data_IF_843183577683
#
_entry.id   IF_843183577683
#
_cell.length_a   1.000
_cell.length_b   1.000
_cell.length_c   1.000
_cell.angle_alpha   90.00
_cell.angle_beta   90.00
_cell.angle_gamma   90.00
#
_symmetry.space_group_name_H-M   'P 1'
#
loop_
_entity.id
_entity.type
_entity.pdbx_description
1 polymer ?
#
# COMPACT_ATOMS: atom_id res chain seq x y z
N UNK A 1 -12.21 3.63 -4.12
CA UNK A 1 -11.81 5.17 -4.18
C UNK A 1 -11.05 5.72 -3.61
N UNK A 2 -9.71 6.00 -3.42
CA UNK A 2 -8.68 6.79 -2.42
C UNK A 2 -9.89 7.65 -1.56
N UNK A 3 -10.06 8.67 -2.63
CA UNK A 3 -11.01 10.19 -2.03
C UNK A 3 -12.53 10.17 -0.71
N UNK A 4 -12.87 8.41 -1.03
CA UNK A 4 -14.00 8.26 -0.04
C UNK A 4 -13.61 7.22 1.11
N UNK A 5 -12.13 7.10 1.17
CA UNK A 5 -11.64 6.17 2.57
C UNK A 5 -11.14 7.22 3.28
N UNK A 6 -10.38 8.44 2.29
CA UNK A 6 -9.66 9.41 3.19
C UNK A 6 -10.64 10.43 3.62
N UNK A 7 -11.88 10.71 3.20
CA UNK A 7 -12.73 11.41 3.86
C UNK A 7 -13.41 11.00 5.09
N UNK A 8 -13.72 9.46 4.96
CA UNK A 8 -14.11 8.71 6.20
C UNK A 8 -13.44 8.52 7.55
N UNK A 9 -11.51 8.76 7.29
CA UNK A 9 -10.48 8.75 7.79
C UNK A 9 -9.99 10.10 8.26
N UNK A 10 -11.42 11.33 8.04
CA UNK A 10 -11.12 12.88 8.44
C UNK A 10 -10.27 13.43 7.61
N UNK A 11 -10.13 13.34 6.55
CA UNK A 11 -9.08 14.22 5.68
C UNK A 11 -10.35 14.69 4.56
N UNK A 12 -11.40 15.88 4.95
CA UNK A 12 -12.34 16.43 4.30
C UNK A 12 -11.81 17.84 3.74
N UNK A 13 -11.35 18.53 3.99
CA UNK A 13 -11.01 19.85 3.40
C UNK A 13 -9.84 20.01 2.39
N UNK A 14 -9.41 18.59 1.75
CA UNK A 14 -8.69 19.23 0.79
C UNK A 14 -9.98 18.66 -0.62
N UNK A 15 -10.78 18.60 -0.24
CA UNK A 15 -12.21 17.78 -1.61
C UNK A 15 -13.07 19.02 -1.80
N UNK A 16 -13.02 19.85 -0.60
CA UNK A 16 -14.24 21.10 -0.44
C UNK A 16 -13.76 22.53 -0.85
N UNK A 17 -14.87 23.16 -1.34
CA UNK A 17 -14.67 24.55 -2.04
C UNK A 17 -13.74 25.50 -1.92
N UNK A 18 -13.39 25.51 0.08
CA UNK A 18 -12.95 26.25 0.24
C UNK A 18 -11.46 25.70 0.68
N UNK A 19 -10.99 25.12 0.47
CA UNK A 19 -9.92 23.78 0.62
C UNK A 19 -8.95 25.13 0.33
N UNK A 20 -7.69 25.08 1.22
CA UNK A 20 -6.56 26.19 0.85
C UNK A 20 -5.15 25.48 0.43
N UNK A 21 -4.70 25.89 -0.82
CA UNK A 21 -3.59 25.50 -1.75
C UNK A 21 -2.83 26.65 -2.12
N UNK A 22 -3.12 27.39 -1.28
CA UNK A 22 -2.21 28.37 -1.83
C UNK A 22 -0.63 28.76 -1.66
N UNK A 23 -0.28 27.64 -1.42
CA UNK A 23 1.35 27.13 -1.93
C UNK A 23 1.45 26.38 -2.75
N UNK A 24 0.73 25.96 -2.93
CA UNK A 24 0.81 24.92 -4.27
C UNK A 24 0.82 25.53 -5.69
N UNK A 25 -0.21 26.51 -5.78
CA UNK A 25 -0.85 27.30 -6.76
C UNK A 25 -0.83 29.05 -6.45
N UNK A 26 -0.54 29.77 -6.97
CA UNK A 26 -0.63 31.31 -6.39
C UNK A 26 -2.23 31.48 -7.24
N UNK A 27 -2.83 32.14 -6.30
CA UNK A 27 -3.93 32.16 -6.80
C UNK A 27 -3.61 33.87 -7.67
N UNK A 28 -4.25 33.48 -9.26
CA UNK A 28 -4.83 34.65 -9.87
C UNK A 28 -6.10 34.49 -9.66
N UNK A 29 -6.40 36.57 -9.99
CA UNK A 29 -7.65 37.08 -9.79
C UNK A 29 -8.94 36.05 -10.57
N UNK A 30 -8.52 35.42 -11.60
CA UNK A 30 -9.39 34.69 -12.57
C UNK A 30 -9.91 33.08 -12.07
N UNK A 31 -9.11 32.95 -11.36
CA UNK A 31 -8.87 31.17 -10.94
C UNK A 31 -10.24 31.40 -9.65
N UNK A 32 -11.21 30.20 -10.64
CA UNK A 32 -12.19 29.41 -9.86
C UNK A 32 -11.46 28.46 -8.23
N UNK A 33 -12.41 28.41 -7.27
CA UNK A 33 -11.61 27.47 -6.05
C UNK A 33 -11.11 26.34 -6.73
N UNK A 34 -9.68 26.39 -5.82
CA UNK A 34 -8.82 24.80 -6.27
C UNK A 34 -9.29 23.69 -5.00
N UNK A 35 -9.52 22.73 -5.62
CA UNK A 35 -9.74 21.42 -4.69
C UNK A 35 -9.55 20.40 -5.10
N UNK A 36 -9.39 19.32 -4.51
CA UNK A 36 -9.18 17.96 -4.70
C UNK A 36 -10.25 16.92 -5.53
N UNK A 37 -10.17 16.71 -6.95
CA UNK A 37 -11.33 16.26 -7.38
C UNK A 37 -11.66 14.89 -6.87
N UNK A 38 -9.95 14.12 -7.49
CA UNK A 38 -10.12 12.51 -6.85
C UNK A 38 -8.76 12.36 -6.21
N UNK A 39 -8.32 11.13 -6.10
CA UNK A 39 -7.14 10.55 -5.67
C UNK A 39 -7.43 8.92 -6.34
N UNK A 40 -6.61 8.81 -7.32
CA UNK A 40 -5.99 7.55 -7.62
C UNK A 40 -4.84 6.97 -6.92
N UNK A 41 -5.56 5.56 -6.52
CA UNK A 41 -4.23 4.61 -6.03
C UNK A 41 -4.05 3.52 -6.94
N UNK A 42 -2.86 3.11 -7.63
CA UNK A 42 -2.77 1.84 -8.14
C UNK A 42 -1.52 1.03 -7.98
N UNK A 43 -1.92 -0.05 -7.67
CA UNK A 43 -0.70 -1.11 -7.24
C UNK A 43 -0.34 -2.35 -8.05
N UNK A 44 0.51 -2.74 -8.72
CA UNK A 44 0.58 -4.18 -8.96
C UNK A 44 1.96 -4.78 -8.22
N UNK A 45 1.27 -6.21 -7.66
CA UNK A 45 2.94 -6.86 -6.78
C UNK A 45 2.72 -8.30 -8.17
N UNK A 46 3.59 -8.56 -8.35
CA UNK A 46 4.13 -9.59 -9.29
C UNK A 46 4.79 -10.37 -7.97
N UNK A 47 4.87 -11.82 -7.52
CA UNK A 47 5.82 -12.89 -6.98
C UNK A 47 6.04 -14.10 -8.16
N UNK A 48 7.57 -13.74 -8.22
CA UNK A 48 8.22 -14.18 -9.43
C UNK A 48 8.38 -15.97 -8.69
N UNK A 49 8.17 -16.45 -7.20
CA UNK A 49 8.87 -17.33 -6.96
C UNK A 49 10.29 -17.34 -6.30
N UNK A 50 10.96 -18.13 -5.77
CA UNK A 50 12.14 -18.06 -5.22
C UNK A 50 13.22 -19.27 -6.80
N UNK A 51 13.42 -18.34 -7.32
CA UNK A 51 14.07 -18.76 -8.17
C UNK A 51 15.29 -19.09 -8.35
N UNK A 52 15.88 -18.67 -6.98
CA UNK A 52 17.72 -18.80 -6.36
C UNK A 52 17.43 -19.76 -5.29
N UNK A 53 18.11 -20.74 -5.06
CA UNK A 53 18.20 -21.87 -4.26
C UNK A 53 19.27 -21.29 -3.19
N UNK A 54 18.80 -20.94 -1.85
CA UNK A 54 19.59 -20.07 -0.99
C UNK A 54 19.57 -21.65 -0.28
N UNK A 55 20.90 -22.81 -0.08
CA UNK A 55 21.40 -23.15 0.52
C UNK A 55 22.06 -22.95 2.10
N UNK A 56 21.10 -22.95 2.86
CA UNK A 56 21.63 -22.83 3.89
C UNK A 56 22.39 -23.74 5.00
N UNK A 57 23.28 -24.52 4.73
CA UNK A 57 23.78 -25.61 5.04
C UNK A 57 24.26 -25.21 6.90
N UNK A 58 23.16 -25.46 7.67
CA UNK A 58 23.67 -24.87 9.43
C UNK A 58 24.32 -26.43 10.29
N UNK A 59 25.14 -26.56 10.74
CA UNK A 59 25.97 -27.37 11.32
C UNK A 59 24.94 -27.47 12.79
N UNK A 60 23.96 -28.06 12.83
CA UNK A 60 23.26 -28.10 13.93
C UNK A 60 21.89 -29.09 14.18
N UNK A 61 21.47 -30.00 15.21
CA UNK A 61 20.29 -30.65 15.05
C UNK A 61 19.07 -29.24 13.91
N UNK A 62 18.68 -30.22 13.91
CA UNK A 62 17.30 -29.30 12.73
C UNK A 62 16.19 -28.90 13.73
N UNK A 63 16.17 -27.57 13.93
CA UNK A 63 14.85 -26.94 14.34
C UNK A 63 13.97 -27.68 13.61
N UNK A 64 12.37 -27.70 14.56
CA UNK A 64 11.71 -28.21 13.58
C UNK A 64 10.75 -27.15 12.47
N UNK A 65 11.03 -27.72 11.20
CA UNK A 65 10.96 -26.27 10.40
C UNK A 65 9.20 -26.03 10.56
N UNK A 66 9.02 -24.86 10.73
CA UNK A 66 7.66 -24.55 10.69
C UNK A 66 7.22 -24.47 9.79
N UNK A 67 6.08 -24.80 9.16
CA UNK A 67 5.59 -24.73 7.90
C UNK A 67 4.78 -23.61 7.61
N UNK A 68 4.76 -22.83 7.02
CA UNK A 68 3.60 -21.72 6.40
C UNK A 68 3.24 -22.04 5.26
N UNK A 69 1.82 -22.26 5.08
CA UNK A 69 1.08 -22.62 4.25
C UNK A 69 -0.44 -21.84 3.76
N UNK A 70 0.40 -20.47 2.70
CA UNK A 70 -0.48 -19.26 2.52
C UNK A 70 -2.14 -19.83 1.37
N UNK A 71 -2.43 -20.80 2.09
CA UNK A 71 -3.84 -21.65 0.96
C UNK A 71 -5.16 -20.77 1.57
N UNK A 72 -5.28 -20.31 2.39
CA UNK A 72 -6.31 -19.26 2.86
C UNK A 72 -6.32 -18.23 2.39
N UNK A 73 -7.13 -17.04 3.10
CA UNK A 73 -6.64 -15.90 3.31
C UNK A 73 -5.97 -15.35 4.00
N UNK A 74 -4.83 -14.37 3.74
CA UNK A 74 -3.94 -14.29 4.77
C UNK A 74 -3.27 -12.59 4.39
N UNK A 75 -2.59 -12.19 5.56
CA UNK A 75 -2.72 -10.54 5.73
C UNK A 75 -0.52 -10.28 5.35
N UNK A 76 -0.23 -9.44 4.54
CA UNK A 76 1.03 -9.18 3.98
C UNK A 76 1.07 -7.88 4.31
N UNK A 77 2.58 -7.89 4.80
CA UNK A 77 3.15 -6.18 5.12
C UNK A 77 4.50 -6.01 3.93
N UNK A 78 4.90 -5.38 3.23
CA UNK A 78 6.20 -5.48 2.84
C UNK A 78 6.89 -3.42 3.77
N UNK A 79 7.72 -4.13 4.38
CA UNK A 79 8.66 -3.30 5.17
C UNK A 79 9.89 -3.25 5.63
N UNK A 80 10.46 -2.13 5.60
CA UNK A 80 11.60 -1.82 4.75
C UNK A 80 12.58 -1.95 6.55
N UNK A 81 13.29 -2.05 6.65
CA UNK A 81 13.74 -3.30 7.70
C UNK A 81 14.58 -2.18 8.86
N UNK A 82 15.03 -0.99 8.50
CA UNK A 82 15.64 -0.23 9.15
C UNK A 82 15.22 0.81 9.71
N UNK A 83 14.20 1.50 9.08
CA UNK A 83 13.03 3.00 9.44
C UNK A 83 11.97 2.13 9.82
N UNK A 84 11.70 0.51 9.59
CA UNK A 84 10.32 0.23 9.78
C UNK A 84 9.08 0.71 8.92
N UNK A 85 9.49 1.71 7.90
CA UNK A 85 8.72 2.34 7.17
C UNK A 85 7.43 0.67 6.72
N UNK A 86 6.09 1.16 6.51
CA UNK A 86 5.85 0.35 5.72
C UNK A 86 5.32 0.33 4.20
N UNK A 87 6.16 -0.49 3.59
CA UNK A 87 5.87 0.25 1.94
C UNK A 87 4.71 -0.19 0.93
N UNK A 88 4.07 -1.50 1.62
CA UNK A 88 2.60 -2.00 0.89
C UNK A 88 2.18 -2.50 2.04
N UNK A 89 0.89 -2.67 2.06
CA UNK A 89 -0.15 -3.68 2.91
C UNK A 89 -1.05 -3.99 2.54
N UNK A 90 -1.73 -5.44 2.67
CA UNK A 90 -3.01 -5.58 1.95
C UNK A 90 -3.22 -7.02 2.33
N UNK A 91 -4.44 -7.71 2.02
CA UNK A 91 -4.84 -8.85 2.27
C UNK A 91 -5.08 -10.00 0.56
N UNK A 92 -5.25 -10.88 0.88
CA UNK A 92 -5.37 -11.82 -0.26
C UNK A 92 -6.28 -12.76 0.18
N UNK A 93 -7.75 -12.42 -0.46
CA UNK A 93 -8.29 -13.64 0.05
C UNK A 93 -9.19 -14.23 -0.98
N UNK A 94 -8.43 -13.87 -2.36
CA UNK A 94 -9.12 -15.13 -3.58
C UNK A 94 -7.52 -15.12 -4.43
N UNK A 95 -6.90 -15.33 -4.67
CA UNK A 95 -5.76 -15.51 -5.47
C UNK A 95 -6.07 -15.08 -6.94
N UNK A 96 -7.19 -16.31 -7.11
CA UNK A 96 -7.75 -16.38 -8.22
C UNK A 96 -8.31 -15.37 -8.81
N UNK A 97 -9.09 -14.45 -8.28
CA UNK A 97 -9.91 -13.52 -8.62
C UNK A 97 -8.99 -12.15 -9.22
N UNK A 98 -7.62 -12.06 -9.79
CA UNK A 98 -6.94 -11.05 -10.83
C UNK A 98 -6.57 -11.43 -11.35
N UNK A 99 -7.25 -11.47 -12.90
CA UNK A 99 -7.16 -12.06 -14.39
C UNK A 99 -6.87 -10.53 -14.74
#
# INVERSE_FOLDING_TARGET
KAKRYLKEMGLELPFQRDADFSDMVKEDESSGPLFLSDVLHKVILEYKGIEESSVSIGIGKPLPAEHFVADHPFFFVIREDVSGSVIFMGHILDPSSQS
#
